data_IF_800138435443
#
_entry.id   IF_800138435443
#
_cell.length_a   1.000
_cell.length_b   1.000
_cell.length_c   1.000
_cell.angle_alpha   90.00
_cell.angle_beta   90.00
_cell.angle_gamma   90.00
#
_symmetry.space_group_name_H-M   'P 1'
#
loop_
_entity.id
_entity.type
_entity.pdbx_description
1 polymer ?
#
# COMPACT_ATOMS: atom_id res chain seq x y z
N UNK A 1 4.86 9.34 8.13
CA UNK A 1 4.52 8.91 6.55
C UNK A 1 4.94 7.74 6.88
N UNK A 2 4.05 6.98 6.28
CA UNK A 2 4.25 5.09 5.57
C UNK A 2 4.70 5.06 4.19
N UNK A 3 5.61 4.34 4.19
CA UNK A 3 6.01 4.05 2.87
C UNK A 3 5.39 2.54 2.48
N UNK A 4 5.33 2.49 0.88
CA UNK A 4 4.60 1.82 0.48
C UNK A 4 5.29 0.16 0.73
N UNK A 5 6.88 0.52 0.71
CA UNK A 5 7.27 -0.57 1.48
C UNK A 5 6.70 -1.58 2.58
N UNK A 6 5.93 -1.04 3.46
CA UNK A 6 5.77 -0.86 5.26
C UNK A 6 4.25 -2.06 4.86
N UNK A 7 3.48 -1.91 3.83
CA UNK A 7 2.40 -2.44 3.83
C UNK A 7 2.36 -4.10 4.18
N UNK A 8 1.00 -4.27 4.95
CA UNK A 8 1.00 -6.06 5.45
C UNK A 8 -0.45 -5.85 5.63
N UNK A 9 -1.29 -7.01 5.60
CA UNK A 9 -2.34 -7.17 6.09
C UNK A 9 -2.13 -6.69 7.46
N UNK A 10 -3.47 -5.89 7.75
CA UNK A 10 -4.10 -5.16 9.36
C UNK A 10 -3.25 -4.47 9.33
N UNK A 11 -2.40 -3.74 9.06
CA UNK A 11 -1.82 -2.58 8.93
C UNK A 11 -3.30 -1.56 8.68
N UNK A 12 -3.17 -0.29 9.61
CA UNK A 12 -3.97 0.42 9.25
C UNK A 12 -3.24 2.10 8.98
N UNK A 13 -4.17 2.78 8.29
CA UNK A 13 -3.37 3.54 7.59
C UNK A 13 -4.13 4.90 7.97
N UNK A 14 -4.36 6.08 7.70
CA UNK A 14 -4.70 7.49 7.59
C UNK A 14 -4.78 7.39 6.24
N UNK A 15 -5.76 8.17 5.13
CA UNK A 15 -6.04 8.59 4.12
C UNK A 15 -7.24 9.94 4.22
N UNK A 16 -6.72 10.62 3.72
CA UNK A 16 -7.47 11.99 4.08
C UNK A 16 -8.13 12.47 5.25
N UNK A 17 -7.69 12.12 6.14
CA UNK A 17 -7.98 11.69 7.83
C UNK A 17 -9.34 10.97 7.99
N UNK A 18 -9.53 10.11 7.21
CA UNK A 18 -10.48 8.54 7.53
C UNK A 18 -9.45 7.60 8.02
N UNK A 19 -9.69 6.44 8.82
CA UNK A 19 -8.58 5.35 8.92
C UNK A 19 -9.46 4.35 8.20
N UNK A 20 -8.31 3.63 7.72
CA UNK A 20 -8.89 2.39 6.92
C UNK A 20 -7.85 1.18 7.45
N UNK A 21 -8.25 0.15 6.96
CA UNK A 21 -6.99 -1.14 6.96
C UNK A 21 -7.01 -1.75 5.45
N UNK A 22 -5.73 -2.38 5.61
CA UNK A 22 -4.82 -2.85 4.76
C UNK A 22 -5.71 -4.55 4.39
N UNK A 23 -6.36 -5.27 3.61
CA UNK A 23 -7.20 -6.21 4.02
C UNK A 23 -6.47 -6.88 2.76
N UNK A 24 -5.74 -6.56 1.62
CA UNK A 24 -4.82 -7.17 1.51
C UNK A 24 -3.98 -6.00 0.08
N UNK A 25 -2.89 -6.52 -0.39
CA UNK A 25 -2.13 -5.79 -1.53
C UNK A 25 -1.36 -6.79 -2.29
N UNK A 26 -0.90 -6.29 -3.31
CA UNK A 26 -0.66 -6.58 -4.44
C UNK A 26 0.79 -6.04 -5.06
N UNK A 27 1.94 -6.37 -5.01
CA UNK A 27 3.61 -5.38 -5.63
C UNK A 27 3.08 -5.96 -6.85
N UNK A 28 3.34 -4.94 -7.92
CA UNK A 28 3.50 -4.66 -9.26
C UNK A 28 4.80 -4.08 -9.79
N UNK A 29 5.29 -4.93 -10.61
CA UNK A 29 6.71 -4.49 -11.67
C UNK A 29 5.93 -4.56 -12.55
N UNK A 30 5.55 -3.53 -13.47
CA UNK A 30 5.04 -3.22 -15.12
C UNK A 30 6.38 -3.37 -15.80
N UNK A 31 7.42 -4.17 -16.14
CA UNK A 31 7.98 -4.55 -16.89
C UNK A 31 9.30 -3.18 -17.05
N UNK A 32 8.39 -2.14 -17.75
CA UNK A 32 9.18 -0.82 -18.01
C UNK A 32 8.52 1.08 -17.59
N UNK A 33 8.15 0.27 -16.32
CA UNK A 33 7.23 1.55 -15.36
C UNK A 33 7.88 1.16 -14.16
N UNK A 34 8.00 2.09 -13.63
CA UNK A 34 7.66 2.21 -11.90
C UNK A 34 6.94 0.61 -11.22
N UNK A 35 7.39 0.21 -10.16
CA UNK A 35 7.11 -0.66 -9.10
C UNK A 35 6.01 -0.10 -8.40
N UNK A 36 4.73 -0.16 -8.15
CA UNK A 36 3.56 0.41 -7.28
C UNK A 36 2.87 -1.30 -6.54
N UNK A 37 2.03 -0.82 -5.11
CA UNK A 37 1.62 -1.39 -4.32
C UNK A 37 -0.06 -1.00 -4.95
N UNK A 38 -0.86 -2.22 -5.10
CA UNK A 38 -2.32 -2.07 -5.59
C UNK A 38 -3.17 -2.78 -4.58
#
# INVERSE_FOLDING_TARGET
MYSTAEFRKGLRIEIEGKPYQIVDFQHVKPGKGGAFIR
#
